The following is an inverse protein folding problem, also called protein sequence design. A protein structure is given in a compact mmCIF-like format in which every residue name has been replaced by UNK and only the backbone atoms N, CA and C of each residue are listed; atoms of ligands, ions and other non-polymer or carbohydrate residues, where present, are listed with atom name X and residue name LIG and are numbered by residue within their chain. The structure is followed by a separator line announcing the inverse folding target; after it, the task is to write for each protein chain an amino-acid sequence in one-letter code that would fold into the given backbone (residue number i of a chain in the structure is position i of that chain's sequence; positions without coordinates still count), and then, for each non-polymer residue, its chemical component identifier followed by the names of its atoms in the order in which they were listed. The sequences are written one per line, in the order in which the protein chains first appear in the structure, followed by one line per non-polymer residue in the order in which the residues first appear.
data_IF_516675674784
#
_entry.id   IF_516675674784
#
_cell.length_a   1.000
_cell.length_b   1.000
_cell.length_c   1.000
_cell.angle_alpha   90.00
_cell.angle_beta   90.00
_cell.angle_gamma   90.00
#
_symmetry.space_group_name_H-M   'P 1'
#
loop_
_entity.id
_entity.type
_entity.pdbx_description
1 polymer ?
#
# COMPACT_ATOMS: atom_id res chain seq x y z
N UNK A 1 -7.99 5.93 48.61
CA UNK A 1 -8.60 5.44 48.04
C UNK A 1 -8.09 4.23 47.39
N UNK A 2 -7.05 3.33 47.59
CA UNK A 2 -6.95 1.99 47.81
C UNK A 2 -6.58 1.29 46.36
N UNK A 3 -6.92 2.26 45.06
CA UNK A 3 -6.98 1.17 43.70
C UNK A 3 -5.34 2.15 42.64
N UNK A 4 -5.22 1.55 42.21
CA UNK A 4 -4.02 2.69 40.50
C UNK A 4 -5.31 2.59 39.59
N UNK A 5 -5.03 3.77 38.82
CA UNK A 5 -5.89 4.16 38.17
C UNK A 5 -4.86 5.31 36.61
N UNK A 6 -5.39 4.95 35.53
CA UNK A 6 -4.12 5.16 34.71
C UNK A 6 -4.78 5.47 33.38
N UNK A 7 -4.92 6.67 33.03
CA UNK A 7 -5.69 6.74 31.64
C UNK A 7 -4.86 7.88 31.01
N UNK A 8 -5.06 7.79 29.37
CA UNK A 8 -4.18 9.09 28.48
C UNK A 8 -5.10 9.49 27.03
N UNK A 9 -4.60 10.16 26.99
CA UNK A 9 -5.61 11.11 25.39
C UNK A 9 -4.47 10.85 24.49
N UNK A 10 -5.23 10.37 23.14
CA UNK A 10 -4.40 9.88 22.17
C UNK A 10 -4.77 10.85 21.19
N UNK A 11 -3.93 11.47 20.27
CA UNK A 11 -4.05 12.15 19.55
C UNK A 11 -2.71 11.66 17.84
N UNK A 12 -3.80 11.43 16.88
CA UNK A 12 -2.74 10.67 16.15
C UNK A 12 -3.49 10.73 14.57
N UNK A 13 -2.79 11.15 13.60
CA UNK A 13 -3.19 10.68 11.78
C UNK A 13 -3.64 9.68 11.90
N UNK A 14 -4.40 9.32 11.16
CA UNK A 14 -5.37 8.12 10.45
C UNK A 14 -4.34 7.24 9.58
N UNK A 15 -3.49 7.85 9.12
CA UNK A 15 -2.51 7.18 8.54
C UNK A 15 -1.63 6.61 9.10
N UNK A 16 -1.57 5.97 10.03
CA UNK A 16 -0.33 5.45 11.04
C UNK A 16 -0.03 4.20 10.63
N UNK A 17 1.38 3.41 10.55
CA UNK A 17 1.53 2.18 10.62
C UNK A 17 1.06 1.39 9.53
N UNK A 18 1.06 0.52 9.71
CA UNK A 18 0.16 -0.54 9.11
C UNK A 18 -1.43 -0.22 9.20
N UNK A 19 -1.67 0.22 7.99
CA UNK A 19 -3.10 0.23 8.01
C UNK A 19 -4.15 0.08 7.11
N UNK A 20 -5.50 0.25 6.81
CA UNK A 20 -5.70 0.14 5.77
C UNK A 20 -6.40 1.65 5.12
N UNK A 21 -6.58 2.37 3.66
CA UNK A 21 -6.88 3.30 2.90
C UNK A 21 -8.28 2.95 2.57
N UNK A 22 -9.41 3.49 3.00
CA UNK A 22 -11.07 3.24 2.94
C UNK A 22 -11.27 3.80 1.29
N UNK A 23 -11.67 3.59 0.86
CA UNK A 23 -12.19 4.01 -1.06
C UNK A 23 -12.41 5.74 -0.59
N UNK A 24 -13.29 5.77 0.65
CA UNK A 24 -13.66 7.50 0.65
C UNK A 24 -12.38 8.38 0.20
N UNK A 25 -10.95 7.71 1.17
CA UNK A 25 -9.96 8.19 1.08
C UNK A 25 -9.30 9.45 0.09
N UNK A 26 -9.71 8.63 -1.13
CA UNK A 26 -9.31 9.67 -2.30
C UNK A 26 -10.81 9.45 -3.43
N UNK A 27 -11.82 8.99 -3.13
CA UNK A 27 -12.62 9.16 -3.89
C UNK A 27 -14.19 9.23 -3.38
N UNK A 28 -14.62 10.96 -3.63
CA UNK A 28 -16.27 10.85 -3.46
C UNK A 28 -17.03 10.05 -3.31
N UNK A 29 -17.73 10.19 -2.57
CA UNK A 29 -19.01 9.16 -2.38
C UNK A 29 -18.75 7.72 -2.43
N UNK A 30 -17.44 7.44 -2.27
CA UNK A 30 -17.38 5.94 -2.44
C UNK A 30 -17.48 5.18 -0.49
N UNK A 31 -17.16 4.33 -0.34
CA UNK A 31 -17.23 2.92 1.15
C UNK A 31 -15.87 4.10 1.95
N UNK A 32 -16.78 4.26 3.06
CA UNK A 32 -16.25 4.41 4.55
C UNK A 32 -15.70 3.43 5.11
N UNK A 33 -14.86 3.66 6.00
CA UNK A 33 -14.51 2.08 6.63
C UNK A 33 -15.31 1.13 7.13
N UNK A 34 -16.48 1.80 8.16
CA UNK A 34 -17.43 0.92 8.24
C UNK A 34 -18.59 0.85 7.53
N UNK A 35 -18.46 0.89 6.27
CA UNK A 35 -19.12 0.44 4.96
C UNK A 35 -18.77 -0.65 3.88
N UNK A 36 -17.30 -1.08 4.76
CA UNK A 36 -16.60 -1.87 3.70
C UNK A 36 -16.93 -3.47 4.07
N UNK A 37 -17.33 -3.87 2.95
CA UNK A 37 -17.98 -5.56 3.60
C UNK A 37 -16.69 -5.87 4.53
N UNK A 38 -17.21 -6.59 5.18
CA UNK A 38 -15.46 -7.73 5.50
C UNK A 38 -14.98 -8.41 4.84
N UNK A 39 -15.78 -9.07 4.07
CA UNK A 39 -15.46 -10.39 2.82
C UNK A 39 -14.86 -9.74 1.52
N UNK A 40 -14.17 -7.85 2.03
CA UNK A 40 -13.32 -7.45 0.98
C UNK A 40 -11.62 -7.50 1.52
N UNK A 41 -11.49 -7.47 2.56
CA UNK A 41 -10.65 -7.24 3.81
C UNK A 41 -10.44 -9.11 4.15
N UNK A 42 -10.93 -10.35 3.46
CA UNK A 42 -10.94 -11.56 3.90
C UNK A 42 -10.84 -11.85 2.28
N UNK A 43 -9.82 -13.09 2.01
CA UNK A 43 -9.87 -14.34 1.20
C UNK A 43 -8.22 -14.50 0.61
N UNK A 44 -8.02 -15.15 -0.76
CA UNK A 44 -7.18 -15.39 -1.14
C UNK A 44 -6.24 -14.28 -1.25
N UNK A 45 -4.80 -14.63 -0.85
CA UNK A 45 -4.09 -13.63 -1.00
C UNK A 45 -2.31 -14.24 -1.95
N UNK A 46 -2.09 -13.11 -2.31
CA UNK A 46 -0.72 -13.37 -2.81
C UNK A 46 -0.11 -12.54 -2.86
N UNK A 47 1.63 -12.91 -2.51
CA UNK A 47 2.73 -11.76 -2.44
C UNK A 47 3.56 -11.75 -3.84
N UNK A 48 3.60 -10.77 -4.03
CA UNK A 48 4.40 -10.55 -5.45
C UNK A 48 5.80 -9.96 -5.23
N UNK A 49 7.11 -10.48 -4.84
CA UNK A 49 8.22 -10.20 -4.48
C UNK A 49 8.69 -9.11 -5.65
N UNK A 50 9.04 -7.83 -5.45
CA UNK A 50 10.03 -7.03 -6.50
C UNK A 50 10.80 -6.45 -5.73
N UNK A 51 11.52 -6.71 -4.53
CA UNK A 51 12.49 -5.96 -3.87
C UNK A 51 13.85 -6.09 -4.64
N UNK A 52 13.67 -7.11 -5.43
CA UNK A 52 15.36 -6.43 -6.40
C UNK A 52 15.66 -5.60 -7.02
N UNK A 53 14.56 -5.11 -7.79
CA UNK A 53 14.29 -4.40 -8.60
C UNK A 53 14.02 -2.94 -7.65
N UNK A 54 12.72 -2.99 -6.72
CA UNK A 54 12.82 -1.99 -5.85
C UNK A 54 13.78 -1.62 -4.84
N UNK A 55 14.84 -2.07 -4.25
CA UNK A 55 15.89 -2.22 -3.37
C UNK A 55 16.65 -1.62 -4.54
N UNK A 56 17.02 -1.70 -5.49
CA UNK A 56 17.97 -0.59 -6.78
C UNK A 56 17.38 0.69 -7.09
N UNK A 57 16.07 0.87 -7.25
CA UNK A 57 15.99 1.98 -7.76
C UNK A 57 14.61 2.06 -6.68
N UNK A 58 14.88 3.42 -5.84
CA UNK A 58 13.72 3.91 -4.72
C UNK A 58 12.52 4.87 -5.21
N UNK A 59 12.23 4.91 -6.47
CA UNK A 59 11.74 5.67 -7.06
C UNK A 59 10.83 4.14 -8.20
N UNK A 60 11.29 2.88 -8.08
CA UNK A 60 10.37 2.23 -8.69
C UNK A 60 8.89 2.11 -8.78
N UNK A 61 8.45 1.80 -9.81
CA UNK A 61 7.28 1.62 -9.80
C UNK A 61 6.80 0.67 -10.51
N UNK A 62 5.46 -0.61 -9.65
CA UNK A 62 5.62 -1.56 -10.04
C UNK A 62 4.53 -1.84 -11.33
N UNK A 63 5.52 -2.47 -12.33
CA UNK A 63 4.85 -2.63 -13.57
C UNK A 63 4.00 -3.66 -13.84
N UNK A 64 3.20 -3.97 -14.86
CA UNK A 64 2.18 -4.85 -15.40
C UNK A 64 3.21 -6.15 -15.77
N UNK A 65 4.80 -6.04 -16.15
CA UNK A 65 6.08 -7.09 -16.90
C UNK A 65 5.83 -8.02 -15.24
N UNK A 66 6.06 -7.09 -14.20
CA UNK A 66 6.23 -7.73 -12.60
C UNK A 66 5.42 -9.15 -12.56
N UNK A 67 3.97 -8.39 -12.59
CA UNK A 67 2.86 -9.37 -12.07
C UNK A 67 2.43 -10.28 -13.74
N UNK A 68 3.19 -10.05 -14.94
CA UNK A 68 2.82 -10.87 -15.49
C UNK A 68 4.52 -12.18 -15.41
N UNK A 69 5.70 -12.33 -15.20
CA UNK A 69 6.80 -12.55 -15.47
C UNK A 69 6.21 -13.77 -13.69
N UNK A 70 5.29 -12.95 -12.70
CA UNK A 70 4.91 -13.79 -11.38
C UNK A 70 4.10 -14.85 -12.07
N UNK A 71 3.22 -14.61 -12.53
CA UNK A 71 2.36 -15.22 -12.72
C UNK A 71 2.60 -16.12 -14.01
N UNK A 72 3.66 -16.13 -15.16
CA UNK A 72 4.35 -17.25 -15.53
C UNK A 72 5.13 -18.46 -14.64
N UNK A 73 5.89 -18.05 -13.11
CA UNK A 73 5.78 -19.47 -11.94
C UNK A 73 4.86 -19.99 -11.88
N UNK A 74 3.78 -19.15 -11.11
CA UNK A 74 3.04 -19.53 -10.15
C UNK A 74 1.71 -19.58 -11.09
N UNK A 75 1.32 -19.55 -12.12
CA UNK A 75 -0.17 -19.14 -12.61
C UNK A 75 -0.56 -17.97 -12.68
N UNK A 76 -2.02 -18.10 -13.45
CA UNK A 76 -2.79 -16.58 -13.09
C UNK A 76 -3.33 -16.09 -12.23
N UNK A 77 -3.27 -14.78 -11.49
CA UNK A 77 -3.93 -14.10 -10.49
C UNK A 77 -5.16 -14.76 -10.74
N UNK A 78 -5.95 -15.31 -9.52
CA UNK A 78 -7.53 -15.81 -9.89
C UNK A 78 -8.36 -14.60 -9.36
N UNK A 79 -9.62 -14.27 -10.03
CA UNK A 79 -10.37 -13.61 -9.76
C UNK A 79 -10.56 -13.39 -8.09
N UNK A 80 -10.81 -11.80 -7.57
CA UNK A 80 -11.07 -11.96 -5.86
C UNK A 80 -10.04 -11.87 -5.02
N UNK A 81 -8.79 -11.98 -5.62
CA UNK A 81 -7.69 -12.35 -4.87
C UNK A 81 -7.04 -11.26 -4.34
N UNK A 82 -6.24 -10.90 -3.32
CA UNK A 82 -6.11 -9.62 -2.44
C UNK A 82 -4.43 -10.02 -3.28
N UNK A 83 -3.83 -8.79 -3.91
CA UNK A 83 -2.34 -8.35 -4.18
C UNK A 83 -1.55 -8.06 -3.30
N UNK A 84 -0.20 -8.57 -2.58
CA UNK A 84 0.24 -7.78 -1.72
C UNK A 84 1.70 -7.86 -2.66
N UNK A 85 2.23 -6.47 -2.69
CA UNK A 85 4.09 -6.49 -3.16
C UNK A 85 4.61 -6.33 -2.18
N UNK A 86 5.92 -7.39 -2.23
CA UNK A 86 6.89 -7.16 -1.20
C UNK A 86 7.95 -6.46 -2.10
N UNK A 87 8.50 -4.95 -1.48
CA UNK A 87 9.30 -4.06 -2.05
C UNK A 87 10.38 -4.45 -1.51
N UNK A 88 10.81 -4.90 0.16
CA UNK A 88 11.72 -5.30 0.67
C UNK A 88 11.81 -3.80 1.64
N UNK A 89 11.02 -2.22 1.42
CA UNK A 89 11.25 -1.32 2.51
C UNK A 89 10.46 -1.60 3.69
N UNK A 90 9.95 -2.59 3.92
CA UNK A 90 10.08 -2.78 5.52
C UNK A 90 11.04 -2.94 6.27
N UNK A 91 12.16 -3.09 5.84
CA UNK A 91 13.41 -3.66 6.33
C UNK A 91 14.05 -1.97 7.23
N UNK A 92 13.49 -1.19 6.45
CA UNK A 92 14.08 -0.02 6.70
C UNK A 92 12.99 0.95 7.98
N UNK A 93 12.02 0.17 7.81
CA UNK A 93 11.14 1.12 9.28
C UNK A 93 11.40 0.42 10.65
N UNK A 94 11.67 1.58 11.65
CA UNK A 94 11.07 2.86 11.57
C UNK A 94 11.95 3.64 11.51
N UNK A 95 12.66 3.48 10.77
CA UNK A 95 13.86 4.75 10.32
C UNK A 95 13.55 5.54 9.28
N UNK A 96 13.02 7.04 9.74
CA UNK A 96 12.08 7.59 8.21
C UNK A 96 13.60 7.94 7.42
N UNK A 97 14.76 8.14 7.51
CA UNK A 97 15.65 8.34 6.39
C UNK A 97 15.63 7.82 5.44
N UNK A 98 15.90 6.08 6.02
CA UNK A 98 16.10 5.15 5.27
C UNK A 98 14.59 4.61 4.28
N UNK A 99 13.47 4.58 5.05
CA UNK A 99 11.76 4.11 4.89
C UNK A 99 11.35 5.56 3.91
N UNK A 100 11.75 7.02 4.47
CA UNK A 100 10.90 7.66 3.67
C UNK A 100 11.84 8.03 2.42
N UNK A 101 13.33 8.44 2.40
CA UNK A 101 14.11 8.62 1.70
C UNK A 101 14.82 10.11 2.27
N UNK A 102 14.32 10.67 3.21
CA UNK A 102 14.41 12.07 3.92
C UNK A 102 14.08 11.73 5.37
N UNK A 103 14.86 12.32 6.37
CA UNK A 103 14.76 12.56 7.59
C UNK A 103 13.58 13.59 8.13
N UNK A 104 13.11 14.68 7.51
CA UNK A 104 12.66 15.56 7.43
C UNK A 104 11.01 15.43 7.25
N UNK A 105 10.05 16.15 7.88
CA UNK A 105 8.60 15.80 8.58
C UNK A 105 8.24 17.08 7.53
N UNK A 106 6.81 16.51 7.43
CA UNK A 106 6.18 18.24 7.14
C UNK A 106 6.20 18.57 5.31
N UNK A 107 5.68 19.19 5.08
CA UNK A 107 5.96 20.06 3.80
C UNK A 107 6.87 19.92 3.13
N UNK A 108 8.25 19.99 3.68
CA UNK A 108 9.52 19.68 3.59
C UNK A 108 10.33 18.84 2.80
N UNK A 109 9.33 17.45 3.54
CA UNK A 109 9.67 16.65 2.89
C UNK A 109 9.36 16.23 1.82
N UNK A 110 8.17 16.56 1.37
CA UNK A 110 7.44 16.16 -0.05
C UNK A 110 8.46 16.04 -1.08
N UNK A 111 9.58 17.01 -1.56
CA UNK A 111 10.05 16.80 -2.69
C UNK A 111 10.98 15.59 -2.54
N UNK A 112 11.64 15.42 -1.30
CA UNK A 112 12.54 14.61 -1.41
C UNK A 112 11.96 13.02 -0.70
N UNK A 113 10.82 13.28 -1.19
CA UNK A 113 10.20 11.35 -0.44
C UNK A 113 10.83 10.68 -1.91
N UNK A 114 11.06 9.34 -1.31
CA UNK A 114 11.81 8.66 -2.48
C UNK A 114 11.45 6.72 -1.92
N UNK A 115 10.55 6.53 -2.06
CA UNK A 115 10.08 4.67 -2.20
C UNK A 115 9.67 4.41 -2.80
N UNK A 116 9.27 2.99 -3.65
CA UNK A 116 8.52 2.57 -4.25
C UNK A 116 7.27 2.59 -4.32
N UNK A 117 6.01 2.37 -5.76
CA UNK A 117 5.35 2.35 -5.36
C UNK A 117 4.25 1.77 -6.21
N UNK A 118 3.44 1.46 -6.67
CA UNK A 118 2.53 0.91 -8.10
C UNK A 118 2.44 1.89 -9.39
N UNK A 119 2.52 1.44 -10.23
CA UNK A 119 2.30 1.95 -11.74
C UNK A 119 1.07 2.47 -11.97
N UNK A 120 -0.14 3.40 -11.74
CA UNK A 120 -1.17 3.34 -12.29
C UNK A 120 -1.61 2.66 -13.24
N UNK A 121 -1.22 2.41 -14.24
CA UNK A 121 -1.37 1.12 -15.42
C UNK A 121 -1.44 0.12 -14.83
N UNK A 122 -0.76 -0.11 -13.90
CA UNK A 122 -0.36 -1.44 -13.39
C UNK A 122 -2.07 -1.65 -12.44
N UNK A 123 -2.31 -1.13 -12.05
CA UNK A 123 -3.70 -1.00 -10.78
C UNK A 123 -4.92 -0.59 -12.00
N UNK A 124 -4.48 -0.09 -12.79
CA UNK A 124 -5.75 -0.09 -13.70
C UNK A 124 -5.87 -1.81 -14.77
N UNK A 125 -4.84 -2.33 -15.27
CA UNK A 125 -4.81 -3.33 -15.47
C UNK A 125 -5.35 -4.67 -14.16
N UNK A 126 -4.45 -4.76 -12.78
CA UNK A 126 -5.19 -5.35 -11.96
C UNK A 126 -6.74 -5.37 -12.01
N UNK A 127 -7.28 -4.26 -11.66
CA UNK A 127 -8.45 -4.08 -11.61
C UNK A 127 -9.43 -5.07 -12.65
N UNK A 128 -9.20 -3.94 -13.87
CA UNK A 128 -9.55 -4.91 -15.24
C UNK A 128 -9.16 -6.33 -16.02
N UNK A 129 -7.81 -6.57 -15.91
CA UNK A 129 -7.89 -8.00 -15.87
C UNK A 129 -7.42 -9.17 -15.30
N UNK A 130 -7.81 -9.01 -13.67
CA UNK A 130 -7.55 -9.96 -12.59
C UNK A 130 -8.45 -9.67 -11.87
N UNK A 131 -9.67 -8.70 -11.96
CA UNK A 131 -10.25 -8.37 -11.41
C UNK A 131 -10.25 -8.77 -9.12
N UNK A 132 -9.05 -8.15 -9.26
CA UNK A 132 -8.48 -7.88 -7.81
C UNK A 132 -9.47 -7.55 -6.74
N UNK A 133 -9.09 -8.35 -5.22
CA UNK A 133 -10.01 -7.52 -4.00
C UNK A 133 -9.65 -6.02 -3.46
N UNK A 134 -8.41 -6.47 -3.79
CA UNK A 134 -7.54 -5.12 -3.05
C UNK A 134 -5.87 -5.32 -3.10
N UNK A 135 -4.99 -4.32 -2.96
CA UNK A 135 -3.80 -4.00 -3.09
C UNK A 135 -3.11 -3.52 -2.00
N UNK A 136 -1.63 -4.27 -1.88
CA UNK A 136 -0.95 -3.19 -0.18
C UNK A 136 0.67 -4.02 -0.71
N UNK A 137 1.42 -2.79 0.26
CA UNK A 137 2.62 -2.48 -0.18
C UNK A 137 3.67 -2.77 1.21
N UNK A 138 4.64 -2.78 1.57
CA UNK A 138 5.33 -2.80 2.52
C UNK A 138 6.29 -0.78 2.30
N UNK A 139 5.17 -0.03 1.82
CA UNK A 139 5.77 1.30 1.55
C UNK A 139 4.73 1.83 2.11
N UNK A 140 5.37 3.57 2.39
CA UNK A 140 4.58 4.57 2.88
C UNK A 140 3.20 4.78 2.50
N UNK A 141 3.04 4.42 1.02
CA UNK A 141 2.11 4.81 0.43
C UNK A 141 2.06 4.12 -1.13
N UNK A 142 0.94 3.54 -1.55
CA UNK A 142 0.61 3.29 -2.75
C UNK A 142 0.94 3.57 -3.71
N UNK A 143 1.07 4.75 -4.20
CA UNK A 143 2.20 5.66 -5.18
C UNK A 143 3.28 5.88 -4.79
N UNK A 144 4.54 6.24 -5.96
CA UNK A 144 6.03 5.79 -5.63
C UNK A 144 5.94 7.60 -4.69
N UNK A 145 7.23 7.73 -4.10
CA UNK A 145 7.59 8.90 -3.30
C UNK A 145 7.36 9.96 -3.93
N UNK A 146 7.81 10.33 -5.34
CA UNK A 146 7.84 11.44 -6.22
C UNK A 146 5.93 11.60 -7.10
N UNK A 147 5.34 10.79 -6.77
CA UNK A 147 4.26 10.88 -7.21
C UNK A 147 3.50 12.25 -6.65
N UNK A 148 2.83 12.83 -7.64
CA UNK A 148 2.50 14.16 -7.64
C UNK A 148 0.51 14.53 -7.55
N UNK A 149 0.23 13.56 -8.29
CA UNK A 149 -0.97 13.57 -8.56
C UNK A 149 -1.93 12.03 -8.11
N UNK A 150 -1.10 11.48 -7.07
CA UNK A 150 -1.86 9.77 -6.15
C UNK A 150 -2.60 9.03 -7.05
N UNK A 151 -2.21 8.97 -8.69
CA UNK A 151 -3.04 8.34 -9.75
C UNK A 151 -3.70 6.37 -9.04
N UNK A 152 -2.94 5.95 -8.56
CA UNK A 152 -2.71 4.78 -7.82
C UNK A 152 -3.96 4.82 -6.91
N UNK A 153 -4.27 5.34 -5.93
CA UNK A 153 -5.00 5.39 -5.14
C UNK A 153 -6.30 5.99 -5.45
N UNK A 154 -5.98 7.09 -6.52
CA UNK A 154 -7.49 7.32 -7.64
C UNK A 154 -8.14 6.21 -7.93
N UNK A 155 -7.43 5.63 -8.49
CA UNK A 155 -7.97 4.26 -9.50
C UNK A 155 -8.58 3.22 -9.06
N UNK A 156 -7.62 2.72 -7.60
CA UNK A 156 -7.90 1.71 -6.88
C UNK A 156 -9.46 2.12 -5.23
N UNK A 157 -9.24 3.34 -5.14
CA UNK A 157 -9.96 3.69 -4.03
C UNK A 157 -11.73 3.75 -5.15
N UNK A 158 -11.16 4.73 -6.07
CA UNK A 158 -12.24 5.33 -7.12
C UNK A 158 -13.24 3.34 -7.91
N UNK A 159 -12.59 2.23 -7.41
CA UNK A 159 -13.62 1.14 -7.87
C UNK A 159 -13.87 0.05 -6.90
N UNK A 160 -14.11 0.99 -5.29
CA UNK A 160 -14.34 0.84 -3.97
C UNK A 160 -13.32 -0.27 -3.47
N UNK A 161 -11.99 -0.33 -3.61
CA UNK A 161 -11.68 -1.48 -3.71
C UNK A 161 -10.45 -0.75 -2.36
N UNK A 162 -10.16 -1.57 -0.92
CA UNK A 162 -9.09 -0.78 -0.38
C UNK A 162 -7.66 -0.97 -0.95
N UNK A 163 -6.98 -0.15 -0.39
CA UNK A 163 -5.74 -0.30 -0.11
C UNK A 163 -4.89 -0.77 1.28
N UNK A 164 -3.79 -1.11 1.31
CA UNK A 164 -2.85 -1.82 2.68
C UNK A 164 -1.44 -0.93 2.51
N UNK A 165 -1.08 -0.28 3.35
CA UNK A 165 -0.17 0.57 3.44
C UNK A 165 1.01 -0.02 4.69
N UNK A 166 2.21 -0.22 4.50
CA UNK A 166 3.00 0.58 5.36
C UNK A 166 2.77 -1.82 6.16
N UNK A 167 2.84 -2.22 5.30
CA UNK A 167 2.89 -4.08 6.02
C UNK A 167 4.02 -4.19 5.98
N UNK A 168 3.95 -5.36 7.04
CA UNK A 168 4.93 -6.24 7.85
C UNK A 168 4.66 -7.47 7.08
N UNK A 169 6.32 -8.07 7.73
CA UNK A 169 6.50 -9.63 7.15
C UNK A 169 5.86 -10.35 6.21
N UNK A 170 6.08 -9.43 4.70
CA UNK A 170 5.65 -10.26 4.05
C UNK A 170 6.53 -11.06 3.47
N UNK A 171 7.66 -11.62 3.97
CA UNK A 171 8.45 -13.22 3.70
C UNK A 171 8.15 -14.13 4.64
N UNK A 172 6.77 -14.19 5.54
CA UNK A 172 6.48 -15.20 6.29
C UNK A 172 5.60 -16.55 5.35
#
# INVERSE_FOLDING_TARGET
NGYFYSSYSICAPEHGGTHLDAPIHFAKDKYTVDQLPLKSLTGKAVVIDVSKDALANRDYQISVADITNWEMENGKIENNTIILFKTGYGKYYPNRGDYFGTPKTGIEAIPELHFPGIDPKTTSWLIKERNIKAIGLDTPSLDYGQSKDFKTHQIILGSNKPGFENLANLDK
#
